data_IF_482095267366
#
_entry.id   IF_482095267366
#
_cell.length_a   1.000
_cell.length_b   1.000
_cell.length_c   1.000
_cell.angle_alpha   90.00
_cell.angle_beta   90.00
_cell.angle_gamma   90.00
#
_symmetry.space_group_name_H-M   'P 1'
#
loop_
_entity.id
_entity.type
_entity.pdbx_description
1 polymer ?
#
# COMPACT_ATOMS: atom_id res chain seq x y z
N UNK A 1 -11.32 1.60 23.49
CA UNK A 1 -11.79 0.94 22.17
C UNK A 1 -13.15 0.34 22.83
N UNK A 2 -13.75 0.16 22.01
CA UNK A 2 -16.18 -0.24 22.21
C UNK A 2 -15.12 -1.07 21.72
N UNK A 3 -16.58 -2.26 21.99
CA UNK A 3 -16.44 -3.82 21.57
C UNK A 3 -16.49 -3.73 19.93
N UNK A 4 -17.96 -2.22 19.55
CA UNK A 4 -18.24 -2.13 18.13
C UNK A 4 -17.04 -1.42 17.53
N UNK A 5 -16.43 -0.61 17.98
CA UNK A 5 -14.72 -0.55 17.44
C UNK A 5 -13.88 -1.68 17.16
N UNK A 6 -13.75 -2.39 18.07
CA UNK A 6 -13.58 -3.69 17.87
C UNK A 6 -13.57 -4.74 16.48
N UNK A 7 -14.94 -4.89 16.54
CA UNK A 7 -15.77 -5.75 15.43
C UNK A 7 -15.66 -4.87 13.98
N UNK A 8 -15.62 -3.56 14.14
CA UNK A 8 -15.40 -3.05 12.76
C UNK A 8 -13.44 -2.91 12.06
N UNK A 9 -12.81 -3.52 13.03
CA UNK A 9 -11.37 -3.27 12.81
C UNK A 9 -11.28 -4.79 12.60
N UNK A 10 -11.85 -5.58 12.77
CA UNK A 10 -11.75 -7.29 12.30
C UNK A 10 -12.47 -7.44 11.33
N UNK A 11 -13.51 -6.56 10.74
CA UNK A 11 -14.25 -6.67 9.58
C UNK A 11 -13.52 -6.48 8.42
N UNK A 12 -12.62 -5.17 8.82
CA UNK A 12 -12.00 -4.27 8.07
C UNK A 12 -10.00 -5.61 7.37
N UNK A 13 -9.92 -5.76 8.70
CA UNK A 13 -9.15 -6.52 8.56
C UNK A 13 -8.69 -8.25 8.03
N UNK A 14 -10.48 -8.52 7.92
CA UNK A 14 -10.63 -9.63 6.97
C UNK A 14 -11.01 -9.26 5.68
N UNK A 15 -11.65 -7.88 5.14
CA UNK A 15 -11.28 -7.71 3.87
C UNK A 15 -10.23 -7.57 3.19
N UNK A 16 -9.84 -6.66 3.87
CA UNK A 16 -7.97 -6.49 3.45
C UNK A 16 -7.48 -7.55 3.00
N UNK A 17 -7.04 -8.76 4.10
CA UNK A 17 -6.85 -10.31 3.84
C UNK A 17 -7.13 -10.92 2.25
N UNK A 18 -9.02 -10.98 2.61
CA UNK A 18 -9.44 -11.99 1.71
C UNK A 18 -9.02 -10.72 0.34
N UNK A 19 -8.88 -9.32 0.32
CA UNK A 19 -8.83 -8.60 -1.08
C UNK A 19 -7.32 -9.17 -1.57
N UNK A 20 -6.28 -9.99 -0.80
CA UNK A 20 -4.86 -10.29 -1.41
C UNK A 20 -5.29 -11.98 -2.40
N UNK A 21 -5.89 -12.55 -1.57
CA UNK A 21 -6.27 -13.60 -1.97
C UNK A 21 -7.23 -13.45 -2.90
N UNK A 22 -8.34 -13.16 -3.32
CA UNK A 22 -8.71 -12.64 -4.42
C UNK A 22 -7.91 -11.76 -5.31
N UNK A 23 -6.79 -11.27 -5.30
CA UNK A 23 -6.17 -10.79 -6.14
C UNK A 23 -5.45 -11.94 -6.97
N UNK A 24 -4.81 -12.86 -5.92
CA UNK A 24 -4.18 -13.79 -6.63
C UNK A 24 -4.83 -14.81 -6.73
N UNK A 25 -5.96 -15.25 -6.80
CA UNK A 25 -6.84 -15.46 -7.65
C UNK A 25 -7.09 -15.13 -9.05
N UNK A 26 -7.58 -14.11 -9.25
CA UNK A 26 -7.63 -13.07 -10.55
C UNK A 26 -6.48 -12.99 -11.25
N UNK A 27 -5.32 -13.04 -10.93
CA UNK A 27 -3.86 -13.29 -11.41
C UNK A 27 -4.07 -14.64 -12.38
N UNK A 28 -5.01 -15.29 -12.01
CA UNK A 28 -4.46 -16.50 -13.00
C UNK A 28 -5.43 -16.45 -14.24
N UNK A 29 -6.46 -15.31 -13.91
CA UNK A 29 -7.17 -15.11 -15.40
C UNK A 29 -6.90 -14.26 -16.13
N UNK A 30 -6.63 -12.96 -15.23
CA UNK A 30 -6.77 -11.79 -15.93
C UNK A 30 -5.19 -11.38 -15.87
N UNK A 31 -5.12 -10.02 -16.73
CA UNK A 31 -3.80 -9.25 -16.79
C UNK A 31 -3.74 -8.62 -15.82
N UNK A 32 -2.53 -8.42 -14.88
CA UNK A 32 -2.49 -7.94 -13.78
C UNK A 32 -3.15 -6.23 -13.82
N UNK A 33 -2.11 -5.78 -14.65
CA UNK A 33 -2.83 -4.28 -14.86
C UNK A 33 -4.47 -4.45 -15.44
N UNK A 34 -4.90 -5.10 -15.99
CA UNK A 34 -6.27 -4.69 -16.20
C UNK A 34 -7.41 -5.00 -15.03
N UNK A 35 -6.90 -5.73 -14.47
CA UNK A 35 -7.99 -6.12 -12.71
C UNK A 35 -7.60 -4.56 -11.84
N UNK A 36 -6.67 -4.21 -12.01
CA UNK A 36 -6.04 -2.61 -11.56
C UNK A 36 -6.78 -1.29 -12.03
N UNK A 37 -6.96 -1.65 -13.39
CA UNK A 37 -7.69 -0.55 -14.30
C UNK A 37 -8.98 -0.70 -14.06
N UNK A 38 -9.72 -1.83 -14.19
CA UNK A 38 -11.18 -2.27 -13.79
C UNK A 38 -11.27 -1.63 -12.72
N UNK A 39 -10.83 -2.00 -11.68
CA UNK A 39 -10.33 -1.57 -10.21
C UNK A 39 -10.96 -0.25 -9.89
N UNK A 40 -9.75 0.64 -10.44
CA UNK A 40 -9.77 2.07 -10.36
C UNK A 40 -10.99 2.63 -11.23
N UNK A 41 -11.34 2.03 -12.50
CA UNK A 41 -12.18 2.42 -13.41
C UNK A 41 -13.91 2.17 -12.93
N UNK A 42 -14.20 0.91 -11.99
CA UNK A 42 -15.12 0.90 -11.06
C UNK A 42 -15.27 2.17 -9.73
N UNK A 43 -14.07 2.37 -9.38
CA UNK A 43 -13.69 3.10 -8.13
C UNK A 43 -14.17 4.75 -8.38
N UNK A 44 -13.57 5.19 -10.14
CA UNK A 44 -14.07 6.37 -10.99
C UNK A 44 -15.38 6.47 -11.26
N UNK A 45 -16.45 5.35 -11.38
CA UNK A 45 -17.36 5.74 -12.24
C UNK A 45 -18.67 5.44 -11.22
N UNK A 46 -18.26 4.95 -9.98
CA UNK A 46 -19.03 5.17 -8.73
C UNK A 46 -18.75 6.68 -8.31
N UNK A 47 -17.09 6.89 -8.03
CA UNK A 47 -16.80 8.30 -7.22
C UNK A 47 -17.56 9.32 -7.96
N UNK A 48 -17.79 9.51 -9.46
CA UNK A 48 -17.56 10.54 -10.34
C UNK A 48 -19.85 10.22 -10.66
N UNK A 49 -20.39 9.51 -9.95
CA UNK A 49 -22.16 9.13 -9.87
C UNK A 49 -22.31 10.09 -8.52
N UNK A 50 -21.60 9.77 -7.36
CA UNK A 50 -21.62 10.09 -6.09
C UNK A 50 -21.03 11.37 -5.63
N UNK A 51 -19.74 11.58 -6.26
CA UNK A 51 -19.02 12.69 -5.25
C UNK A 51 -19.29 14.34 -6.03
N UNK A 52 -19.57 14.83 -5.70
CA UNK A 52 -19.92 16.45 -6.42
C UNK A 52 -18.34 16.61 -6.40
N UNK A 53 -17.95 17.22 -7.34
CA UNK A 53 -16.47 17.25 -8.62
C UNK A 53 -16.37 18.51 -7.53
N UNK A 54 -14.94 18.00 -6.55
CA UNK A 54 -14.24 18.86 -5.74
C UNK A 54 -13.49 19.57 -6.28
N UNK A 55 -13.43 20.71 -5.91
CA UNK A 55 -12.54 21.86 -6.54
C UNK A 55 -10.95 22.17 -6.02
N UNK A 56 -10.03 20.84 -6.73
CA UNK A 56 -9.09 20.93 -6.38
C UNK A 56 -8.31 20.97 -7.70
N UNK A 57 -7.07 21.73 -7.18
CA UNK A 57 -5.61 21.81 -8.65
C UNK A 57 -5.17 20.18 -9.10
N UNK A 58 -5.97 20.40 -9.97
CA UNK A 58 -5.29 18.38 -10.85
C UNK A 58 -3.46 18.51 -10.30
N UNK A 59 -2.65 19.35 -9.82
CA UNK A 59 -1.25 18.42 -9.39
C UNK A 59 -1.51 17.94 -8.46
N UNK A 60 -2.90 18.18 -7.16
CA UNK A 60 -2.93 17.29 -6.27
C UNK A 60 -3.71 15.96 -6.52
N UNK A 61 -4.75 16.21 -7.59
CA UNK A 61 -5.34 14.71 -7.60
C UNK A 61 -3.90 13.84 -8.66
N UNK A 62 -2.96 14.51 -9.04
CA UNK A 62 -2.05 13.66 -9.78
C UNK A 62 -1.20 13.43 -8.51
N UNK A 63 -0.63 14.04 -7.95
CA UNK A 63 0.58 13.53 -6.39
C UNK A 63 -0.20 12.81 -5.62
N UNK A 64 -1.44 12.85 -5.47
CA UNK A 64 -2.25 11.80 -4.63
C UNK A 64 -2.47 10.11 -5.25
N UNK A 65 -2.89 10.30 -6.44
CA UNK A 65 -3.68 9.16 -7.51
C UNK A 65 -2.53 8.80 -7.74
N UNK A 66 -1.65 9.01 -8.46
CA UNK A 66 -0.47 8.50 -9.31
C UNK A 66 -0.08 7.14 -8.13
N UNK A 67 0.95 7.95 -6.71
CA UNK A 67 1.44 6.85 -5.76
C UNK A 67 0.67 5.73 -5.30
N UNK A 68 -0.51 6.08 -4.58
CA UNK A 68 -1.94 5.46 -4.08
C UNK A 68 -2.80 4.96 -4.99
N UNK A 69 -2.79 4.97 -6.10
CA UNK A 69 -3.74 4.31 -7.07
C UNK A 69 -2.84 3.79 -7.71
N UNK A 70 -2.30 4.04 -9.01
CA UNK A 70 -1.88 3.83 -10.34
C UNK A 70 -0.61 2.80 -9.33
N UNK A 71 0.85 3.76 -9.24
CA UNK A 71 2.37 2.89 -9.08
C UNK A 71 2.35 1.49 -7.75
N UNK A 72 1.49 1.66 -6.78
CA UNK A 72 1.08 0.75 -5.84
C UNK A 72 0.87 -0.35 -6.66
N UNK A 73 -0.32 -0.23 -6.86
CA UNK A 73 -0.90 -1.63 -7.18
C UNK A 73 -0.42 -2.25 -8.41
N UNK A 74 0.22 -1.77 -8.93
CA UNK A 74 0.95 -2.06 -10.54
C UNK A 74 2.46 -2.51 -9.86
N UNK A 75 3.13 -2.37 -9.43
CA UNK A 75 4.31 -2.35 -8.39
C UNK A 75 3.76 -3.74 -7.58
N UNK A 76 2.62 -3.81 -7.12
CA UNK A 76 2.05 -4.96 -6.10
C UNK A 76 1.71 -6.01 -7.18
N UNK A 77 0.98 -5.84 -8.60
CA UNK A 77 0.66 -6.75 -9.21
C UNK A 77 1.49 -7.39 -10.22
N UNK A 78 2.72 -6.90 -10.83
CA UNK A 78 4.09 -7.29 -11.21
C UNK A 78 4.70 -8.07 -10.79
N UNK A 79 4.84 -7.82 -9.12
CA UNK A 79 5.54 -8.59 -8.53
C UNK A 79 4.61 -10.14 -8.05
N UNK A 80 3.68 -9.95 -7.91
CA UNK A 80 2.71 -11.02 -8.07
C UNK A 80 3.22 -11.93 -8.96
N UNK A 81 2.58 -11.31 -10.34
CA UNK A 81 2.87 -11.96 -11.66
C UNK A 81 4.34 -12.73 -11.91
N UNK A 82 5.55 -12.13 -10.87
CA UNK A 82 6.78 -12.19 -11.08
C UNK A 82 6.96 -13.22 -9.85
N UNK A 83 6.62 -13.73 -9.00
CA UNK A 83 6.62 -15.05 -8.51
C UNK A 83 6.45 -14.48 -7.01
N UNK A 84 5.55 -13.38 -6.56
CA UNK A 84 5.52 -13.02 -4.97
C UNK A 84 4.20 -13.62 -5.10
N UNK A 85 4.23 -14.90 -3.90
CA UNK A 85 3.06 -15.41 -3.37
C UNK A 85 2.18 -14.25 -3.02
N UNK A 86 0.92 -13.83 -2.95
CA UNK A 86 0.09 -13.23 -2.19
C UNK A 86 -0.10 -13.01 -0.87
N UNK A 87 0.11 -14.28 0.14
CA UNK A 87 0.88 -14.54 1.74
C UNK A 87 1.62 -13.21 1.92
N UNK A 88 2.97 -13.54 1.09
CA UNK A 88 4.30 -12.66 1.44
C UNK A 88 4.00 -11.03 0.72
N UNK A 89 3.51 -11.40 -0.30
CA UNK A 89 3.48 -9.52 -0.87
C UNK A 89 2.73 -8.84 0.07
N UNK A 90 1.49 -9.60 0.76
CA UNK A 90 0.66 -8.55 1.99
C UNK A 90 1.84 -8.12 2.78
N UNK A 91 2.58 -9.18 3.77
CA UNK A 91 3.49 -8.97 4.64
C UNK A 91 4.36 -7.77 4.20
N UNK A 92 5.27 -7.86 3.18
CA UNK A 92 5.79 -7.08 2.81
C UNK A 92 5.39 -5.40 2.19
N UNK A 93 4.28 -5.78 2.10
CA UNK A 93 3.31 -4.50 2.10
C UNK A 93 3.41 -3.88 2.71
N UNK A 94 3.01 -4.09 3.99
CA UNK A 94 2.52 -3.41 5.50
C UNK A 94 4.16 -2.80 5.68
N UNK A 95 5.43 -2.92 5.35
CA UNK A 95 6.27 -2.09 5.26
C UNK A 95 5.81 -0.68 4.87
N UNK A 96 5.14 -0.35 4.23
CA UNK A 96 4.13 0.91 3.77
C UNK A 96 4.27 1.75 5.37
N UNK A 97 3.60 1.30 6.31
CA UNK A 97 3.99 2.15 7.42
C UNK A 97 5.31 3.17 8.17
N UNK A 98 6.33 1.76 7.57
CA UNK A 98 7.72 2.66 7.97
C UNK A 98 8.22 3.62 7.16
N UNK A 99 7.72 3.44 5.60
CA UNK A 99 7.92 4.40 4.78
C UNK A 99 7.49 5.60 5.15
N UNK A 100 5.89 5.40 5.36
CA UNK A 100 5.48 6.76 5.72
C UNK A 100 6.10 7.57 6.84
N UNK A 101 6.61 6.47 7.74
CA UNK A 101 7.34 7.55 8.99
C UNK A 101 8.66 7.96 8.56
N UNK A 102 9.49 7.54 7.53
CA UNK A 102 10.39 7.55 7.07
C UNK A 102 10.40 9.17 6.29
N UNK A 103 9.54 9.24 5.14
CA UNK A 103 8.78 10.05 4.31
C UNK A 103 8.18 11.43 5.13
N UNK A 104 7.88 10.52 6.05
CA UNK A 104 7.12 12.17 7.23
C UNK A 104 8.34 12.75 7.81
N UNK A 105 9.19 11.73 8.08
CA UNK A 105 10.37 12.89 8.78
C UNK A 105 10.87 13.54 7.78
N UNK A 106 11.24 13.16 6.19
CA UNK A 106 12.26 14.04 5.30
C UNK A 106 11.19 15.44 4.79
N UNK A 107 10.27 14.70 4.39
CA UNK A 107 8.85 15.81 4.15
C UNK A 107 8.10 16.98 4.75
N UNK A 108 7.52 15.90 6.28
CA UNK A 108 7.10 16.73 7.08
C UNK A 108 7.94 17.63 8.13
N UNK A 109 9.50 16.92 8.45
CA UNK A 109 10.00 17.65 9.18
C UNK A 109 9.47 17.35 10.54
N UNK A 110 8.96 16.27 10.65
CA UNK A 110 8.02 15.39 12.17
C UNK A 110 9.58 15.02 12.71
N UNK A 111 9.81 15.37 14.43
CA UNK A 111 10.12 14.80 15.50
C UNK A 111 10.33 13.03 15.20
N UNK A 112 11.08 12.61 14.95
CA UNK A 112 10.85 10.75 15.35
C UNK A 112 11.35 10.80 16.36
N UNK A 113 10.53 10.16 17.28
CA UNK A 113 10.68 9.59 18.57
C UNK A 113 11.88 8.10 18.45
N UNK A 114 12.57 7.57 19.83
CA UNK A 114 13.20 6.70 19.45
C UNK A 114 12.47 5.25 19.48
N UNK A 115 11.35 5.38 19.80
CA UNK A 115 10.49 3.91 19.62
C UNK A 115 10.31 3.90 18.37
N UNK A 116 10.06 4.89 17.34
CA UNK A 116 10.12 4.71 15.95
C UNK A 116 11.04 4.60 15.22
N UNK A 117 12.12 4.19 15.58
CA UNK A 117 13.33 4.03 15.23
C UNK A 117 13.76 2.76 15.32
N UNK A 118 13.46 2.52 16.79
CA UNK A 118 13.41 0.88 17.48
C UNK A 118 12.35 0.09 16.51
N UNK A 119 11.04 0.92 16.03
CA UNK A 119 10.34 -0.25 14.95
C UNK A 119 10.45 -0.42 13.75
N UNK A 120 11.52 0.92 13.44
CA UNK A 120 11.85 0.44 11.88
C UNK A 120 12.98 -0.10 11.67
N UNK A 121 13.77 -0.22 12.48
CA UNK A 121 14.81 -1.05 12.57
C UNK A 121 14.25 -3.01 13.06
N UNK A 122 13.44 -2.91 14.11
CA UNK A 122 12.78 -4.12 14.42
C UNK A 122 11.75 -4.73 12.95
N UNK A 123 11.49 -4.17 12.01
CA UNK A 123 10.63 -4.45 11.23
C UNK A 123 11.68 -4.63 10.07
N UNK A 124 12.54 -3.95 9.90
CA UNK A 124 13.43 -3.89 8.85
C UNK A 124 14.12 -5.32 9.27
N UNK A 125 14.78 -5.90 10.11
CA UNK A 125 15.48 -6.96 10.28
C UNK A 125 13.84 -8.23 10.18
N UNK A 126 12.95 -7.77 10.32
CA UNK A 126 11.87 -9.01 9.97
C UNK A 126 11.48 -8.83 8.49
N UNK A 127 11.39 -7.88 7.85
CA UNK A 127 11.95 -7.87 6.16
C UNK A 127 13.13 -9.26 5.92
N UNK A 128 14.11 -8.75 6.51
CA UNK A 128 15.37 -9.08 6.04
C UNK A 128 15.37 -10.86 6.31
N UNK A 129 14.82 -10.93 7.35
CA UNK A 129 14.42 -12.64 7.95
C UNK A 129 13.49 -13.58 6.82
N UNK A 130 12.71 -12.60 6.61
CA UNK A 130 11.66 -13.15 5.82
C UNK A 130 12.57 -13.37 3.97
N UNK A 131 13.12 -12.55 3.39
CA UNK A 131 14.06 -12.97 2.27
C UNK A 131 15.36 -13.95 2.88
N UNK A 132 15.61 -14.04 3.70
CA UNK A 132 16.94 -15.19 4.64
C UNK A 132 16.12 -16.65 4.44
N UNK A 133 14.49 -16.71 5.46
CA UNK A 133 13.93 -17.75 5.47
C UNK A 133 13.17 -18.10 4.25
N UNK A 134 12.76 -17.21 3.19
CA UNK A 134 12.05 -17.66 2.19
C UNK A 134 12.70 -18.19 1.21
N UNK A 135 13.95 -18.44 1.02
CA UNK A 135 15.26 -19.16 0.69
C UNK A 135 14.26 -20.49 0.13
N UNK A 136 13.55 -21.06 1.21
CA UNK A 136 12.54 -22.16 0.72
C UNK A 136 11.44 -22.31 0.02
N UNK A 137 10.83 -21.05 -0.63
CA UNK A 137 10.02 -21.02 -0.83
C UNK A 137 10.20 -20.34 -2.78
N UNK A 138 9.31 -20.42 -3.28
CA UNK A 138 9.40 -20.08 -4.97
C UNK A 138 9.25 -18.63 -5.04
N UNK A 139 9.55 -17.40 -3.79
CA UNK A 139 9.64 -16.26 -4.07
C UNK A 139 10.51 -15.61 -4.55
N UNK A 140 10.55 -14.93 -5.86
CA UNK A 140 11.83 -14.48 -6.26
C UNK A 140 11.96 -12.94 -6.04
N UNK A 141 13.54 -12.74 -5.49
CA UNK A 141 14.03 -11.58 -5.13
C UNK A 141 13.52 -9.99 -6.21
N UNK A 142 12.82 -10.35 -7.27
CA UNK A 142 12.60 -9.42 -7.79
C UNK A 142 11.38 -9.08 -7.09
N UNK A 143 10.35 -10.16 -7.56
CA UNK A 143 8.88 -9.83 -7.03
C UNK A 143 8.91 -9.28 -5.28
N UNK A 144 9.91 -9.38 -4.33
CA UNK A 144 10.39 -8.96 -2.96
C UNK A 144 10.82 -7.61 -3.36
N UNK A 145 11.97 -6.95 -4.26
CA UNK A 145 12.00 -6.00 -4.65
C UNK A 145 10.90 -4.80 -4.98
N UNK A 146 9.93 -5.57 -6.14
CA UNK A 146 8.72 -4.71 -6.27
C UNK A 146 7.69 -4.59 -5.56
N UNK A 147 7.83 -5.48 -4.71
CA UNK A 147 6.27 -4.99 -3.27
C UNK A 147 7.24 -3.90 -2.30
N UNK A 148 8.44 -3.99 -2.72
CA UNK A 148 9.15 -2.61 -1.81
C UNK A 148 8.72 -1.73 -2.26
N UNK A 149 8.69 -0.78 -3.40
CA UNK A 149 8.27 -0.32 -4.18
C UNK A 149 7.21 0.55 -4.52
N UNK A 150 6.04 -1.18 -4.06
CA UNK A 150 4.33 -0.56 -3.84
C UNK A 150 4.24 -0.12 -2.27
N UNK A 151 5.07 -0.79 -1.89
CA UNK A 151 4.86 -0.25 0.10
C UNK A 151 5.42 1.28 0.01
N UNK A 152 6.65 1.61 -1.22
CA UNK A 152 7.18 3.08 -0.99
C UNK A 152 5.91 3.85 -1.94
N UNK A 153 5.53 3.76 -2.56
CA UNK A 153 4.77 4.25 -3.38
C UNK A 153 3.26 4.91 -2.33
N UNK A 154 3.03 3.76 -1.99
CA UNK A 154 1.85 3.55 -0.47
C UNK A 154 2.40 4.83 0.26
N UNK A 155 3.36 4.79 0.62
CA UNK A 155 3.34 5.56 1.81
C UNK A 155 3.99 7.09 1.48
N UNK A 156 3.97 7.55 0.02
CA UNK A 156 4.29 8.95 -0.95
C UNK A 156 2.72 9.06 -1.15
N UNK A 157 1.66 8.54 -1.21
CA UNK A 157 0.39 8.40 -1.29
C UNK A 157 0.02 8.97 0.37
N UNK A 158 0.21 8.92 1.25
CA UNK A 158 -0.37 8.79 3.09
C UNK A 158 0.39 10.22 3.05
N UNK A 159 1.48 10.56 2.62
CA UNK A 159 2.03 11.57 3.01
C UNK A 159 1.36 12.71 2.18
N UNK A 160 1.04 12.40 0.72
CA UNK A 160 0.64 13.36 -0.43
C UNK A 160 -0.85 13.65 0.55
N UNK A 161 -1.50 12.95 1.30
CA UNK A 161 -2.54 13.28 1.72
C UNK A 161 -2.63 14.17 2.97
N UNK A 162 -1.48 13.81 3.78
CA UNK A 162 -1.10 14.65 5.36
C UNK A 162 -0.98 16.20 4.98
N UNK A 163 -0.05 15.92 4.47
CA UNK A 163 0.50 17.31 3.26
C UNK A 163 -0.65 18.36 3.04
N UNK A 164 -1.81 17.44 2.52
CA UNK A 164 -2.88 18.41 1.55
C UNK A 164 -3.85 18.91 2.87
N UNK A 165 -4.01 18.14 3.77
CA UNK A 165 -4.85 18.14 5.19
C UNK A 165 -4.07 19.58 5.94
N UNK A 166 -2.60 19.47 6.34
CA UNK A 166 -2.18 20.59 6.71
C UNK A 166 -2.11 21.82 5.98
N UNK A 167 -1.64 21.79 5.22
CA UNK A 167 -2.80 23.15 4.15
C UNK A 167 -3.57 23.79 3.70
N UNK A 168 -4.73 22.97 4.26
CA UNK A 168 -6.08 23.44 4.43
C UNK A 168 -6.55 23.94 6.01
N UNK A 169 -5.37 24.19 6.77
CA UNK A 169 -5.26 24.61 8.38
C UNK A 169 -4.69 25.79 8.09
#
# INVERSE_FOLDING_TARGET
MTFKDSILALVIILAWGLNFVVISFGLGEVPPLLLGGLRFLAVAAIGCLLVKRPNIPLKWWCVYALPMGFMQFAFLFMAMANGMPAGLASLVLQSQALFTMVFALVFLKEGVRLHQVLAIALAGSGLLMITVVSGVSDMTLFGFILTLFAAASWALGNISTRTMSQTTR
#
